data_IF_685492248334
#
_entry.id   IF_685492248334
#
_cell.length_a   1.000
_cell.length_b   1.000
_cell.length_c   1.000
_cell.angle_alpha   90.00
_cell.angle_beta   90.00
_cell.angle_gamma   90.00
#
_symmetry.space_group_name_H-M   'P 1'
#
loop_
_entity.id
_entity.type
_entity.pdbx_description
1 polymer ?
#
# COMPACT_ATOMS: atom_id res chain seq x y z
N UNK A 1 -45.72 -34.07 -8.33
CA UNK A 1 -45.84 -32.92 -7.40
C UNK A 1 -45.01 -32.03 -8.45
N UNK A 2 -45.10 -30.76 -9.27
CA UNK A 2 -43.86 -30.58 -10.21
C UNK A 2 -43.31 -29.17 -9.10
N UNK A 3 -42.27 -29.25 -9.25
CA UNK A 3 -41.26 -28.28 -8.87
C UNK A 3 -41.33 -26.98 -9.35
N UNK A 4 -42.07 -25.71 -9.62
CA UNK A 4 -41.11 -25.49 -11.01
C UNK A 4 -40.79 -24.26 -10.01
N UNK A 5 -38.77 -24.25 -10.87
CA UNK A 5 -37.67 -23.63 -11.02
C UNK A 5 -38.17 -22.35 -11.54
N UNK A 6 -38.63 -21.31 -10.57
CA UNK A 6 -38.79 -19.79 -11.08
C UNK A 6 -37.27 -19.25 -10.99
N UNK A 7 -36.38 -19.34 -12.58
CA UNK A 7 -35.24 -18.32 -12.90
C UNK A 7 -35.90 -16.72 -12.48
N UNK A 8 -35.23 -16.26 -11.17
CA UNK A 8 -35.41 -14.84 -11.40
C UNK A 8 -34.12 -14.42 -11.46
N UNK A 9 -34.05 -13.62 -12.95
CA UNK A 9 -33.32 -12.73 -13.63
C UNK A 9 -33.62 -11.03 -12.96
N UNK A 10 -32.43 -11.00 -11.72
CA UNK A 10 -32.88 -9.62 -11.24
C UNK A 10 -31.74 -9.09 -12.03
N UNK A 11 -31.61 -8.33 -12.94
CA UNK A 11 -30.86 -7.45 -13.39
C UNK A 11 -31.04 -5.97 -12.71
N UNK A 12 -29.99 -5.89 -12.13
CA UNK A 12 -29.48 -4.56 -11.24
C UNK A 12 -28.88 -3.86 -12.20
N UNK A 13 -29.15 -2.98 -12.86
CA UNK A 13 -28.99 -2.25 -13.22
C UNK A 13 -28.31 -1.18 -12.48
N UNK A 14 -27.06 -1.49 -11.96
CA UNK A 14 -25.88 -0.13 -11.34
C UNK A 14 -25.57 1.00 -12.42
N UNK A 15 -25.98 2.07 -12.75
CA UNK A 15 -25.37 3.06 -12.84
C UNK A 15 -23.99 2.95 -12.11
N UNK A 16 -22.97 2.73 -13.42
CA UNK A 16 -21.51 3.27 -12.79
C UNK A 16 -21.36 4.73 -12.75
N UNK A 17 -21.59 5.14 -12.00
CA UNK A 17 -20.76 6.62 -11.84
C UNK A 17 -19.10 6.67 -11.98
N UNK A 18 -18.80 7.65 -12.86
CA UNK A 18 -17.02 7.45 -12.97
C UNK A 18 -16.03 7.78 -12.33
N UNK A 19 -16.31 8.12 -10.86
CA UNK A 19 -15.73 8.43 -10.29
C UNK A 19 -14.28 7.31 -9.60
N UNK A 20 -13.59 7.38 -9.83
CA UNK A 20 -12.67 6.50 -9.72
C UNK A 20 -11.23 6.99 -9.28
N UNK A 21 -11.55 7.16 -7.82
CA UNK A 21 -10.42 6.92 -6.90
C UNK A 21 -9.04 6.68 -7.05
N UNK A 22 -8.08 6.92 -7.49
CA UNK A 22 -6.93 6.02 -7.58
C UNK A 22 -6.43 6.29 -6.48
N UNK A 23 -5.40 5.49 -6.19
CA UNK A 23 -4.54 5.38 -5.11
C UNK A 23 -2.95 5.02 -5.41
N UNK A 24 -1.93 5.41 -4.79
CA UNK A 24 -0.60 5.06 -4.91
C UNK A 24 0.17 4.55 -3.18
N UNK A 25 0.38 3.60 -2.80
CA UNK A 25 0.67 2.71 -1.63
C UNK A 25 2.22 2.44 -1.63
N UNK A 26 3.33 2.56 -0.60
CA UNK A 26 4.63 1.98 -0.78
C UNK A 26 4.80 1.76 1.01
N UNK A 27 4.58 0.34 0.76
CA UNK A 27 5.48 -0.42 2.44
C UNK A 27 6.50 -0.59 2.55
N UNK A 28 7.48 -0.14 3.40
CA UNK A 28 8.53 -0.49 3.69
C UNK A 28 8.55 -1.35 5.09
N UNK A 29 9.26 -2.57 5.16
CA UNK A 29 9.47 -3.41 6.65
C UNK A 29 10.80 -3.75 6.37
N UNK A 30 11.25 -3.00 7.70
CA UNK A 30 12.51 -3.64 8.47
C UNK A 30 12.39 -4.88 9.32
N UNK A 31 13.51 -5.49 9.37
CA UNK A 31 13.15 -6.64 10.45
C UNK A 31 14.62 -6.78 10.90
N UNK A 32 14.78 -7.15 12.49
CA UNK A 32 15.52 -7.63 12.94
C UNK A 32 16.73 -8.73 11.97
N UNK A 33 17.75 -8.37 11.87
CA UNK A 33 18.51 -9.72 11.33
C UNK A 33 18.82 -11.11 12.16
N UNK A 34 18.88 -12.20 11.55
CA UNK A 34 18.87 -13.22 11.49
C UNK A 34 17.69 -14.03 11.53
N UNK A 35 17.09 -13.56 10.84
CA UNK A 35 15.32 -14.58 10.31
C UNK A 35 15.86 -15.09 8.54
N UNK A 36 14.78 -15.38 8.46
CA UNK A 36 15.01 -16.52 7.49
C UNK A 36 13.95 -15.35 6.35
N UNK A 37 13.70 -13.84 6.69
CA UNK A 37 13.02 -12.63 5.84
C UNK A 37 14.06 -11.88 5.39
N UNK A 38 14.56 -11.66 4.79
CA UNK A 38 15.06 -9.69 4.10
C UNK A 38 15.14 -8.81 5.28
N UNK A 39 16.35 -8.77 5.32
CA UNK A 39 15.88 -7.84 6.93
C UNK A 39 15.36 -6.11 6.40
N UNK A 40 15.05 -5.67 4.78
CA UNK A 40 14.46 -4.67 4.64
C UNK A 40 13.36 -5.19 3.09
N UNK A 41 12.29 -4.35 3.04
CA UNK A 41 11.74 -4.64 2.04
C UNK A 41 11.08 -3.48 1.54
N UNK A 42 10.79 -3.26 0.62
CA UNK A 42 10.03 -2.73 0.04
C UNK A 42 9.00 -2.81 -1.24
N UNK A 43 7.85 -2.68 -1.13
CA UNK A 43 6.53 -2.57 -1.95
C UNK A 43 5.49 -1.48 -2.41
N UNK A 44 5.34 -1.60 -4.00
CA UNK A 44 4.81 -0.37 -4.00
C UNK A 44 3.23 -1.30 -4.55
N UNK A 45 1.94 -0.70 -4.34
CA UNK A 45 0.90 -0.87 -5.21
C UNK A 45 0.20 0.42 -5.69
N UNK A 46 -0.50 0.37 -7.07
CA UNK A 46 -1.15 0.99 -7.51
C UNK A 46 -2.64 0.96 -7.24
N UNK A 47 -3.77 0.87 -6.91
CA UNK A 47 -4.97 0.59 -6.40
C UNK A 47 -5.01 -0.71 -5.81
N UNK A 48 -4.41 -0.82 -5.20
CA UNK A 48 -4.29 -2.30 -4.32
C UNK A 48 -3.29 -3.34 -5.23
N UNK A 49 -3.26 -3.15 -6.51
CA UNK A 49 -2.33 -4.06 -6.90
C UNK A 49 -0.92 -4.22 -7.28
N UNK A 50 -0.12 -4.84 -6.78
CA UNK A 50 1.12 -4.81 -7.09
C UNK A 50 1.92 -3.78 -8.37
N UNK A 51 2.74 -3.11 -7.72
CA UNK A 51 3.40 -2.15 -8.74
C UNK A 51 5.05 -2.78 -8.69
N UNK A 52 5.37 -2.80 -7.55
CA UNK A 52 7.00 -3.03 -7.72
C UNK A 52 7.34 -3.59 -6.43
N UNK A 53 8.39 -4.21 -6.21
CA UNK A 53 9.32 -4.90 -5.25
C UNK A 53 10.63 -4.75 -5.10
N UNK A 54 11.04 -4.92 -3.64
CA UNK A 54 12.25 -5.19 -3.52
C UNK A 54 12.91 -5.68 -2.24
N UNK A 55 13.77 -6.50 -2.02
CA UNK A 55 14.44 -6.72 -1.21
C UNK A 55 16.12 -6.88 -0.68
N UNK A 56 16.36 -6.86 0.50
CA UNK A 56 17.82 -6.94 0.87
C UNK A 56 18.88 -7.47 0.13
N UNK A 57 18.27 -8.90 -0.16
CA UNK A 57 18.71 -10.04 -0.33
C UNK A 57 19.07 -10.06 -2.16
N UNK A 58 18.38 -9.16 -3.40
CA UNK A 58 18.01 -9.31 -4.48
C UNK A 58 18.82 -8.05 -4.55
N UNK A 59 18.24 -7.20 -3.30
CA UNK A 59 19.12 -5.62 -3.53
C UNK A 59 18.57 -4.92 -4.97
N UNK A 60 17.66 -5.36 -6.00
CA UNK A 60 17.22 -4.69 -7.29
C UNK A 60 15.81 -4.48 -6.75
N UNK A 61 15.08 -3.02 -7.07
CA UNK A 61 13.45 -3.51 -8.07
C UNK A 61 13.29 -3.92 -9.04
N UNK A 62 12.18 -4.72 -8.95
CA UNK A 62 11.62 -5.08 -10.31
C UNK A 62 10.44 -5.10 -10.16
N UNK A 63 9.86 -4.89 -11.88
CA UNK A 63 8.12 -4.65 -12.10
C UNK A 63 7.62 -5.83 -11.06
N UNK A 64 6.41 -5.58 -10.99
CA UNK A 64 5.12 -6.53 -11.11
C UNK A 64 3.84 -6.74 -12.05
N UNK A 65 4.41 -5.91 -12.82
CA UNK A 65 3.06 -5.54 -13.85
C UNK A 65 3.89 -5.46 -14.99
N UNK A 66 3.99 -6.18 -16.31
CA UNK A 66 4.25 -6.05 -17.48
C UNK A 66 3.82 -4.54 -18.23
N UNK A 67 3.03 -3.55 -18.02
CA UNK A 67 2.40 -2.64 -18.15
C UNK A 67 3.68 -1.41 -18.06
N UNK A 68 3.80 -1.54 -16.49
CA UNK A 68 4.86 -0.64 -15.87
C UNK A 68 6.36 -0.92 -17.01
N UNK A 69 6.87 -2.26 -16.84
CA UNK A 69 8.18 -2.50 -17.36
C UNK A 69 8.08 -1.97 -18.62
N UNK A 70 7.01 -1.99 -19.60
CA UNK A 70 7.11 -1.25 -20.94
C UNK A 70 7.02 -0.11 -21.09
N UNK A 71 7.22 0.72 -19.70
CA UNK A 71 6.23 2.13 -20.04
C UNK A 71 7.40 3.17 -19.77
N UNK A 72 8.88 2.48 -18.99
CA UNK A 72 9.76 2.97 -18.20
C UNK A 72 10.75 2.28 -19.05
N UNK A 73 11.96 3.53 -18.82
CA UNK A 73 13.32 2.71 -19.31
C UNK A 73 14.45 1.60 -18.22
N UNK A 74 15.66 1.84 -18.34
CA UNK A 74 16.44 1.41 -17.46
C UNK A 74 16.81 2.29 -16.67
N UNK A 75 17.48 3.14 -16.53
CA UNK A 75 17.41 4.13 -15.70
C UNK A 75 16.58 4.50 -14.29
N UNK A 76 14.97 4.61 -14.87
CA UNK A 76 14.02 4.48 -14.14
C UNK A 76 14.14 3.59 -12.63
N UNK A 77 14.77 2.30 -13.12
CA UNK A 77 14.61 1.01 -12.42
C UNK A 77 16.46 1.83 -11.57
N UNK A 78 17.09 1.76 -12.23
CA UNK A 78 18.10 1.99 -11.60
C UNK A 78 18.52 2.92 -10.28
N UNK A 79 17.35 4.44 -10.71
CA UNK A 79 16.97 5.15 -9.46
C UNK A 79 16.28 4.67 -8.34
N UNK A 80 15.43 3.73 -8.98
CA UNK A 80 14.30 3.23 -7.90
C UNK A 80 15.29 2.07 -6.93
N UNK A 81 16.02 1.39 -7.62
CA UNK A 81 17.11 1.01 -6.75
C UNK A 81 18.15 1.27 -5.83
N UNK A 82 18.16 2.36 -6.60
CA UNK A 82 19.34 3.33 -5.50
C UNK A 82 18.54 3.88 -4.90
N UNK A 83 17.78 4.41 -4.97
CA UNK A 83 16.50 4.74 -3.55
C UNK A 83 16.25 4.30 -2.37
N UNK A 84 15.87 2.66 -2.84
CA UNK A 84 15.86 1.58 -2.09
C UNK A 84 17.01 1.07 -1.24
N UNK A 85 17.91 1.06 -1.40
CA UNK A 85 19.48 0.72 -1.07
C UNK A 85 19.93 2.03 -0.21
N UNK A 86 19.63 3.09 -0.51
CA UNK A 86 19.82 4.20 0.11
C UNK A 86 18.81 4.43 1.68
N UNK A 87 17.76 4.05 1.77
CA UNK A 87 16.85 3.57 2.87
C UNK A 87 17.39 2.56 3.39
N UNK A 88 17.52 1.54 2.68
CA UNK A 88 17.58 0.40 4.24
C UNK A 88 18.43 0.26 4.92
N UNK A 89 19.74 1.20 4.68
CA UNK A 89 20.49 1.41 6.44
C UNK A 89 19.86 1.67 7.37
N UNK A 90 19.03 2.60 7.19
CA UNK A 90 18.19 3.64 8.24
C UNK A 90 17.31 2.75 8.21
N UNK A 91 16.61 1.56 8.02
CA UNK A 91 15.29 0.53 8.86
C UNK A 91 16.50 -0.61 9.98
N UNK A 92 17.73 -0.43 9.26
CA UNK A 92 18.18 -1.42 10.22
C UNK A 92 18.77 -0.28 11.59
N UNK A 93 19.23 0.41 11.01
CA UNK A 93 19.72 1.20 12.68
C UNK A 93 18.67 1.18 13.54
N UNK A 94 17.68 2.09 12.71
CA UNK A 94 16.22 2.83 13.33
C UNK A 94 15.53 1.27 14.07
N UNK A 95 15.89 -0.07 13.76
CA UNK A 95 15.03 -1.04 14.43
C UNK A 95 16.40 -1.32 15.92
N UNK A 96 17.62 -1.37 15.53
CA UNK A 96 18.34 -1.64 16.78
C UNK A 96 18.22 -0.46 17.88
N UNK A 97 17.55 0.99 17.35
CA UNK A 97 17.71 2.45 18.08
C UNK A 97 15.85 1.72 18.98
N UNK A 98 15.26 1.56 18.31
CA UNK A 98 13.89 1.32 19.19
C UNK A 98 14.18 0.38 20.12
N UNK A 99 14.61 -1.12 19.49
CA UNK A 99 14.50 -2.12 20.50
C UNK A 99 15.16 -1.63 21.97
N UNK A 100 16.07 -0.85 21.77
CA UNK A 100 16.95 -0.28 23.13
C UNK A 100 16.10 0.61 23.95
N UNK A 101 14.83 1.74 22.71
CA UNK A 101 14.27 2.59 23.38
C UNK A 101 12.96 1.84 24.47
N UNK A 102 12.69 0.92 23.98
CA UNK A 102 11.78 -0.22 24.78
C UNK A 102 11.90 -1.34 25.30
N UNK A 103 13.72 -1.32 25.77
CA UNK A 103 14.22 -2.31 26.25
C UNK A 103 13.85 -3.57 26.26
N UNK A 104 13.94 -3.65 24.48
CA UNK A 104 13.92 -5.43 24.41
C UNK A 104 15.41 -5.29 23.76
N UNK A 105 15.32 -6.52 24.19
CA UNK A 105 16.81 -7.38 24.06
C UNK A 105 17.51 -8.68 23.13
N UNK A 106 16.11 -8.83 22.98
CA UNK A 106 16.09 -10.42 22.25
C UNK A 106 14.72 -10.27 21.29
N UNK A 107 14.49 -11.09 20.29
CA UNK A 107 13.40 -11.66 19.42
C UNK A 107 13.39 -10.99 18.74
N UNK A 108 12.62 -11.03 17.60
CA UNK A 108 12.27 -10.50 16.25
C UNK A 108 11.46 -9.11 16.35
N UNK A 109 11.81 -8.22 15.86
CA UNK A 109 11.16 -6.81 16.21
C UNK A 109 10.74 -6.41 14.70
N UNK A 110 10.03 -5.79 14.07
CA UNK A 110 9.66 -5.22 12.90
C UNK A 110 9.68 -3.39 13.05
N UNK A 111 9.75 -2.70 12.52
CA UNK A 111 9.92 -1.12 11.93
C UNK A 111 9.67 -1.42 10.25
N UNK A 112 7.95 -0.48 10.40
CA UNK A 112 7.52 -0.19 9.47
C UNK A 112 7.06 0.97 8.96
N UNK A 113 6.87 1.26 8.13
CA UNK A 113 6.23 2.66 7.26
C UNK A 113 5.37 2.22 6.04
N UNK A 114 4.38 3.13 5.82
CA UNK A 114 3.32 2.91 4.91
C UNK A 114 3.00 4.41 4.98
N UNK A 115 3.15 5.00 3.52
CA UNK A 115 3.13 5.79 2.97
C UNK A 115 2.56 5.80 1.58
N UNK A 116 1.79 6.77 1.14
CA UNK A 116 1.12 6.75 -0.17
C UNK A 116 0.09 8.30 -0.54
N UNK A 117 -0.28 8.01 -1.08
CA UNK A 117 -1.41 9.57 -2.15
C UNK A 117 -2.79 9.05 -2.79
N UNK A 118 -3.52 9.39 -2.81
CA UNK A 118 -5.45 9.26 -3.61
C UNK A 118 -5.25 10.61 -4.46
N UNK A 119 -5.94 9.90 -5.55
CA UNK A 119 -6.53 11.13 -6.72
C UNK A 119 -7.64 10.96 -7.10
N UNK A 120 -8.71 11.92 -7.19
CA UNK A 120 -9.60 11.38 -7.87
C UNK A 120 -9.23 11.95 -9.27
N UNK A 121 -9.95 11.20 -10.15
CA UNK A 121 -9.22 11.69 -11.52
C UNK A 121 -10.50 12.87 -11.81
N UNK A 122 -11.84 12.31 -11.49
CA UNK A 122 -12.70 13.35 -11.78
C UNK A 122 -12.96 14.96 -11.13
N UNK A 123 -12.92 14.74 -9.97
CA UNK A 123 -12.66 16.32 -9.25
C UNK A 123 -11.60 16.75 -9.15
N UNK A 124 -10.72 16.20 -9.14
CA UNK A 124 -8.88 16.50 -8.96
C UNK A 124 -8.36 16.57 -7.77
N UNK A 125 -9.04 16.08 -6.63
CA UNK A 125 -9.05 15.73 -5.35
C UNK A 125 -7.67 14.75 -4.95
N UNK A 126 -7.20 15.73 -3.91
CA UNK A 126 -6.03 14.89 -3.52
C UNK A 126 -5.76 14.21 -2.09
N UNK A 127 -5.52 13.44 -1.62
CA UNK A 127 -5.08 13.35 0.14
C UNK A 127 -3.66 12.28 0.46
N UNK A 128 -2.64 12.30 1.01
CA UNK A 128 -1.76 11.68 1.77
C UNK A 128 -1.80 11.37 2.97
N UNK A 129 -1.02 10.31 3.07
CA UNK A 129 -0.81 9.65 4.35
C UNK A 129 0.45 9.45 4.59
N UNK A 130 1.62 8.84 5.38
CA UNK A 130 2.73 8.86 5.82
C UNK A 130 2.47 8.61 7.35
N UNK A 131 2.68 7.21 7.46
CA UNK A 131 2.24 5.97 9.37
C UNK A 131 3.70 5.41 9.33
N UNK A 132 4.46 5.43 10.50
CA UNK A 132 5.90 4.76 11.21
C UNK A 132 4.89 3.97 12.29
N UNK A 133 5.06 2.27 11.84
CA UNK A 133 4.43 1.28 13.13
C UNK A 133 5.91 0.76 13.44
N UNK A 134 5.35 0.32 14.91
CA UNK A 134 6.51 -0.58 15.50
C UNK A 134 6.31 -1.70 15.96
N UNK A 135 6.51 -3.08 15.93
CA UNK A 135 5.75 -4.68 16.05
C UNK A 135 4.41 -4.46 16.12
N UNK A 136 3.79 -3.85 14.92
CA UNK A 136 2.56 -4.19 14.56
C UNK A 136 1.48 -2.76 15.19
N UNK A 137 2.37 -1.97 16.16
CA UNK A 137 1.75 -0.71 16.82
C UNK A 137 1.94 0.76 16.18
N UNK A 138 1.09 1.49 16.26
CA UNK A 138 1.53 2.88 15.80
C UNK A 138 2.67 3.33 16.48
N UNK A 139 3.23 4.15 15.71
CA UNK A 139 4.15 4.24 16.44
C UNK A 139 4.91 6.53 16.21
N UNK A 140 4.70 6.19 14.52
CA UNK A 140 4.60 7.94 14.61
C UNK A 140 3.65 8.24 12.84
N UNK A 141 2.80 9.14 13.51
CA UNK A 141 1.85 9.59 12.10
C UNK A 141 2.22 10.64 11.87
N UNK A 142 2.07 11.36 10.66
CA UNK A 142 2.30 12.18 9.70
C UNK A 142 0.67 13.67 9.88
N UNK A 143 0.53 13.99 10.63
CA UNK A 143 -0.63 15.35 10.31
C UNK A 143 -0.62 15.97 9.11
N UNK A 144 -0.71 15.89 8.15
CA UNK A 144 -1.14 16.53 6.89
C UNK A 144 -1.52 18.30 7.16
N UNK A 145 -2.83 18.17 8.29
CA UNK A 145 -2.99 19.42 7.63
C UNK A 145 -2.26 20.16 9.02
N UNK A 146 -1.99 19.62 9.92
CA UNK A 146 -0.82 20.60 10.84
C UNK A 146 0.91 20.75 10.45
N UNK A 147 1.14 19.63 9.02
CA UNK A 147 2.48 20.05 8.51
C UNK A 147 3.49 19.32 10.20
N UNK A 148 3.06 18.18 10.87
CA UNK A 148 3.60 17.98 11.90
C UNK A 148 3.68 15.99 12.33
N UNK A 149 4.43 15.88 12.98
CA UNK A 149 4.42 14.29 13.33
C UNK A 149 3.94 14.18 14.71
N UNK A 150 2.70 13.31 15.08
CA UNK A 150 2.56 12.78 16.07
C UNK A 150 2.85 11.41 16.40
N UNK A 151 2.86 11.43 17.82
CA UNK A 151 3.12 9.80 18.27
C UNK A 151 2.58 9.57 19.19
N UNK A 152 1.65 8.18 18.74
CA UNK A 152 0.67 7.50 20.03
C UNK A 152 1.23 6.65 20.84
N UNK A 153 2.75 6.58 20.41
CA UNK A 153 3.29 5.84 21.77
C UNK A 153 4.28 6.82 22.45
N UNK A 154 4.27 6.81 23.56
CA UNK A 154 5.63 7.64 24.28
C UNK A 154 6.98 7.47 24.15
N UNK A 155 7.28 5.95 23.33
CA UNK A 155 8.40 6.32 23.50
C UNK A 155 8.88 7.16 21.32
N UNK A 156 7.87 7.18 20.50
CA UNK A 156 8.01 7.86 19.49
C UNK A 156 8.03 9.57 19.72
N UNK A 157 7.49 10.08 20.97
CA UNK A 157 7.23 11.04 21.15
C UNK A 157 9.08 11.64 21.21
N UNK A 158 10.19 11.71 21.53
CA UNK A 158 10.79 12.24 21.46
C UNK A 158 11.88 12.23 19.69
N UNK A 159 11.26 10.83 19.23
CA UNK A 159 11.60 11.26 17.43
C UNK A 159 10.38 12.13 16.70
N UNK A 160 8.69 12.48 17.35
CA UNK A 160 7.96 12.88 17.05
C UNK A 160 8.90 14.90 17.20
N UNK A 161 9.14 14.99 18.33
CA UNK A 161 9.57 16.08 18.64
C UNK A 161 11.38 16.73 17.67
N UNK A 162 12.27 15.47 17.67
CA UNK A 162 13.18 15.68 16.96
C UNK A 162 13.11 16.09 15.30
N UNK A 163 11.92 15.50 14.43
CA UNK A 163 11.49 15.57 13.22
C UNK A 163 10.82 16.71 13.11
N UNK A 164 9.62 17.11 13.72
CA UNK A 164 8.96 18.47 14.31
C UNK A 164 9.89 20.00 13.95
N UNK A 165 11.30 19.55 14.62
CA UNK A 165 12.37 20.94 14.97
C UNK A 165 13.08 20.76 13.63
N UNK A 166 12.63 20.15 12.47
CA UNK A 166 13.44 20.16 11.23
C UNK A 166 12.53 20.54 10.41
N UNK A 167 13.08 21.35 9.71
CA UNK A 167 11.86 22.49 8.87
C UNK A 167 12.26 21.70 7.45
N UNK A 168 13.18 21.33 7.06
CA UNK A 168 13.50 20.53 5.76
C UNK A 168 13.15 19.38 5.88
N UNK A 169 13.02 18.91 6.67
CA UNK A 169 12.49 17.37 7.20
C UNK A 169 10.77 17.04 6.80
N UNK A 170 10.85 18.51 7.87
CA UNK A 170 8.87 18.37 7.52
C UNK A 170 8.07 19.10 6.38
N UNK A 171 8.71 19.85 5.57
CA UNK A 171 8.66 20.31 4.05
C UNK A 171 9.16 19.04 2.96
N UNK A 172 10.29 18.22 3.07
CA UNK A 172 10.23 17.09 2.30
C UNK A 172 9.15 16.28 2.85
N UNK A 173 8.81 15.72 4.02
CA UNK A 173 7.82 14.65 4.45
C UNK A 173 6.42 15.33 3.46
N UNK A 174 6.31 16.37 3.61
CA UNK A 174 5.27 17.09 3.23
C UNK A 174 4.79 16.70 1.25
N UNK A 175 5.67 17.31 0.55
CA UNK A 175 6.17 17.42 -0.59
C UNK A 175 6.45 15.79 -1.26
N UNK A 176 6.75 14.94 -0.94
CA UNK A 176 6.37 13.59 -1.06
C UNK A 176 5.03 13.04 -1.67
N UNK A 177 4.51 13.54 -0.40
CA UNK A 177 3.04 13.12 -0.52
C UNK A 177 2.23 13.95 -1.68
N UNK A 178 2.49 14.90 -1.47
CA UNK A 178 1.35 16.29 -2.16
C UNK A 178 2.09 16.38 -3.52
N UNK A 179 3.28 15.71 -3.85
CA UNK A 179 3.92 16.56 -5.20
C UNK A 179 4.55 15.05 -5.61
N UNK A 180 5.63 14.29 -5.68
CA UNK A 180 6.17 12.92 -5.88
C UNK A 180 5.19 11.85 -6.26
N UNK A 181 4.39 11.77 -5.31
CA UNK A 181 3.74 10.41 -5.03
C UNK A 181 2.27 10.71 -6.04
N UNK A 182 1.80 12.23 -6.24
CA UNK A 182 0.62 12.61 -7.03
C UNK A 182 1.00 12.60 -8.66
N UNK A 183 2.52 13.28 -8.65
CA UNK A 183 2.58 12.56 -10.35
C UNK A 183 3.37 11.56 -10.79
N UNK A 184 3.76 10.44 -9.93
CA UNK A 184 3.75 8.70 -9.81
C UNK A 184 2.42 8.42 -10.26
N UNK A 185 1.95 8.83 -9.35
CA UNK A 185 0.56 8.32 -9.43
C UNK A 185 -0.07 8.09 -10.74
N UNK A 186 -0.62 9.40 -11.07
CA UNK A 186 -0.83 10.01 -12.71
C UNK A 186 -0.39 9.68 -13.02
N UNK A 187 0.93 9.56 -13.48
CA UNK A 187 2.05 8.66 -14.49
C UNK A 187 1.83 7.00 -14.61
N UNK A 188 1.38 6.02 -13.54
CA UNK A 188 0.73 5.14 -13.29
C UNK A 188 -0.26 3.94 -13.96
N UNK A 189 -1.11 5.52 -13.43
CA UNK A 189 -2.75 5.04 -13.76
C UNK A 189 -2.42 5.72 -15.45
N UNK A 190 -1.75 6.09 -16.27
CA UNK A 190 -1.42 6.62 -17.72
C UNK A 190 -0.98 4.82 -18.55
N UNK A 191 -0.61 4.57 -17.69
CA UNK A 191 0.49 3.35 -18.48
C UNK A 191 -0.56 2.29 -17.90
N UNK A 192 -1.31 2.16 -17.17
CA UNK A 192 -2.16 0.96 -16.38
C UNK A 192 -3.17 1.10 -16.65
N UNK A 193 -3.89 2.39 -17.63
CA UNK A 193 -5.49 2.16 -17.54
C UNK A 193 -6.16 1.30 -17.91
N UNK A 194 -5.95 0.28 -18.96
CA UNK A 194 -6.54 -0.51 -19.49
C UNK A 194 -6.86 -1.95 -17.97
N UNK A 195 -6.05 -2.04 -17.36
CA UNK A 195 -5.32 -2.47 -16.68
C UNK A 195 -6.24 -2.20 -15.20
N UNK A 196 -6.25 -1.45 -14.77
CA UNK A 196 -6.95 -0.44 -13.42
C UNK A 196 -8.19 0.09 -13.56
N UNK A 197 -8.37 0.22 -14.76
CA UNK A 197 -10.01 0.31 -15.00
C UNK A 197 -10.97 -0.43 -15.69
N UNK A 198 -9.94 -2.01 -15.59
CA UNK A 198 -11.43 -2.94 -15.79
C UNK A 198 -12.34 -3.24 -15.10
N UNK A 199 -13.51 -3.99 -15.54
CA UNK A 199 -14.46 -4.28 -15.07
C UNK A 199 -14.63 -5.87 -15.22
N UNK A 200 -14.62 -7.00 -14.79
CA UNK A 200 -14.82 -8.35 -14.59
C UNK A 200 -15.93 -9.14 -13.88
N UNK A 201 -16.84 -8.96 -14.45
CA UNK A 201 -18.44 -9.17 -14.27
C UNK A 201 -18.14 -11.14 -12.90
N UNK A 202 -18.58 -11.16 -11.70
CA UNK A 202 -18.09 -12.17 -10.93
C UNK A 202 -18.92 -13.65 -11.49
N UNK A 203 -18.52 -14.27 -11.17
CA UNK A 203 -18.65 -16.03 -11.46
C UNK A 203 -19.53 -16.15 -9.95
N UNK A 204 -20.78 -16.75 -10.25
CA UNK A 204 -21.30 -16.62 -9.38
C UNK A 204 -22.18 -18.30 -8.90
N UNK A 205 -21.79 -18.68 -7.80
CA UNK A 205 -22.26 -20.29 -7.62
C UNK A 205 -23.06 -20.23 -6.59
N UNK A 206 -23.91 -21.36 -6.48
CA UNK A 206 -25.05 -21.63 -5.30
C UNK A 206 -24.18 -23.32 -4.99
N UNK A 207 -23.92 -22.93 -3.58
CA UNK A 207 -23.41 -24.31 -2.83
C UNK A 207 -24.13 -24.84 -1.86
N UNK A 208 -24.57 -26.05 -2.03
CA UNK A 208 -25.09 -26.66 -0.78
C UNK A 208 -24.87 -27.97 -0.66
N UNK A 209 -23.86 -28.18 0.92
CA UNK A 209 -23.67 -29.74 0.85
C UNK A 209 -24.76 -30.57 1.06
N UNK A 210 -25.77 -30.46 2.03
CA UNK A 210 -27.04 -31.47 1.89
C UNK A 210 -27.73 -30.66 2.25
N UNK A 211 -29.08 -31.25 1.33
CA UNK A 211 -30.50 -29.96 1.83
C UNK A 211 -30.97 -29.76 3.12
N UNK A 212 -30.50 -30.16 3.95
CA UNK A 212 -30.34 -29.15 5.54
C UNK A 212 -29.55 -28.45 5.73
N UNK A 213 -28.29 -28.16 5.14
CA UNK A 213 -27.03 -27.36 5.39
C UNK A 213 -27.37 -25.97 4.52
N UNK A 214 -26.94 -24.93 5.19
CA UNK A 214 -26.83 -23.41 4.33
C UNK A 214 -26.87 -23.69 3.14
N UNK A 215 -27.25 -23.08 2.27
CA UNK A 215 -27.17 -22.67 0.97
C UNK A 215 -26.05 -21.18 1.08
N UNK A 216 -24.64 -21.74 0.24
CA UNK A 216 -23.65 -20.62 0.29
C UNK A 216 -23.67 -19.76 -1.19
N UNK A 217 -23.48 -18.85 -1.05
CA UNK A 217 -23.26 -18.17 -2.70
C UNK A 217 -21.82 -17.92 -2.58
N UNK A 218 -21.18 -18.34 -3.60
CA UNK A 218 -19.68 -18.55 -4.05
C UNK A 218 -19.60 -17.19 -5.19
N UNK A 219 -18.85 -16.14 -4.85
CA UNK A 219 -18.56 -15.12 -5.88
C UNK A 219 -16.93 -15.39 -6.13
N UNK A 220 -16.44 -14.98 -6.98
CA UNK A 220 -15.28 -15.37 -7.54
C UNK A 220 -15.16 -14.71 -9.09
N UNK A 221 -13.76 -14.15 -9.17
CA UNK A 221 -13.15 -14.13 -10.77
C UNK A 221 -13.34 -12.22 -10.92
N UNK A 222 -13.79 -11.79 -10.19
CA UNK A 222 -14.74 -10.38 -10.22
C UNK A 222 -13.10 -9.43 -10.03
N UNK A 223 -13.53 -7.95 -11.14
CA UNK A 223 -12.80 -7.22 -10.52
C UNK A 223 -12.93 -5.56 -10.88
N UNK A 224 -13.21 -4.80 -10.01
CA UNK A 224 -12.56 -4.66 -9.03
C UNK A 224 -12.82 -5.31 -7.57
N UNK A 225 -12.15 -5.04 -6.77
CA UNK A 225 -12.24 -5.83 -5.57
C UNK A 225 -13.29 -5.13 -4.83
N UNK A 226 -14.00 -4.30 -4.86
CA UNK A 226 -14.66 -3.81 -4.21
C UNK A 226 -16.34 -4.22 -4.77
N UNK A 227 -17.29 -4.84 -4.75
CA UNK A 227 -18.52 -5.28 -4.72
C UNK A 227 -19.82 -4.25 -4.30
N UNK A 228 -20.10 -3.16 -4.88
CA UNK A 228 -21.08 -2.27 -4.15
C UNK A 228 -22.44 -2.86 -5.04
#
# INVERSE_FOLDING_TARGET
MEIHVLLGFMLCSTHATSATTHSLKYFFTGVTAGTDFPEFTAVGLVDDEPLEYYDSNMKSVIPKTEWLEKSVDQQYWDERTQRARGVQPFYKAYIEKLMRRFNQTQGVHVFQRICGCEWDDETGITDGFNHYGYDGEDFLVFDMNKTRWISPSPQGVSTAHIWNNNPVHLEYSKSILTQECIESLKKYVSYGRSTLERTVAPEVSLLQKDPSSPVVCHVTGFFPRGVM
#
